data_IF_031363935242
#
_entry.id   IF_031363935242
#
_cell.length_a   1.000
_cell.length_b   1.000
_cell.length_c   1.000
_cell.angle_alpha   90.00
_cell.angle_beta   90.00
_cell.angle_gamma   90.00
#
_symmetry.space_group_name_H-M   'P 1'
#
loop_
_entity.id
_entity.type
_entity.pdbx_description
1 polymer ?
#
# COMPACT_ATOMS: atom_id res chain seq x y z
N UNK A 1 0.85 -14.83 8.72
CA UNK A 1 -0.04 -14.45 7.56
C UNK A 1 0.48 -15.00 6.53
N UNK A 2 -0.38 -15.62 5.66
CA UNK A 2 0.05 -16.42 3.88
C UNK A 2 0.43 -15.20 2.56
N UNK A 3 1.37 -14.54 2.86
CA UNK A 3 1.81 -12.99 1.96
C UNK A 3 1.92 -13.84 0.34
N UNK A 4 2.59 -15.12 0.23
CA UNK A 4 2.13 -15.51 -1.42
C UNK A 4 0.71 -15.71 -1.69
N UNK A 5 -0.17 -15.86 -1.06
CA UNK A 5 -1.24 -16.17 -1.19
C UNK A 5 -2.29 -15.00 -1.40
N UNK A 6 -1.50 -13.83 -0.55
CA UNK A 6 -2.24 -12.44 -0.79
C UNK A 6 -1.59 -11.50 -1.97
N UNK A 7 -0.89 -11.99 -2.24
CA UNK A 7 0.32 -10.97 -3.54
C UNK A 7 -0.36 -11.55 -4.40
N UNK A 8 -0.58 -12.87 -4.44
CA UNK A 8 -1.41 -13.73 -5.98
C UNK A 8 -2.56 -13.01 -6.07
N UNK A 9 -3.50 -12.50 -5.21
CA UNK A 9 -4.75 -11.95 -5.80
C UNK A 9 -4.63 -10.66 -5.88
N UNK A 10 -3.45 -9.80 -5.53
CA UNK A 10 -3.61 -8.66 -6.25
C UNK A 10 -3.67 -8.61 -7.68
N UNK A 11 -4.04 -7.40 -8.56
CA UNK A 11 -4.38 -7.88 -9.78
C UNK A 11 -3.18 -7.77 -10.70
N UNK A 12 -2.17 -6.43 -10.09
CA UNK A 12 -1.22 -6.43 -10.54
C UNK A 12 0.15 -7.64 -10.66
N UNK A 13 -0.09 -8.91 -10.32
CA UNK A 13 1.02 -9.31 -9.58
C UNK A 13 0.07 -11.10 -10.27
N UNK A 14 -1.24 -11.19 -10.56
CA UNK A 14 -2.20 -12.24 -10.90
C UNK A 14 -1.62 -12.76 -11.52
N UNK A 15 -0.39 -12.49 -12.93
CA UNK A 15 -0.22 -13.23 -14.16
C UNK A 15 1.49 -13.71 -13.89
N UNK A 16 2.03 -13.18 -12.84
CA UNK A 16 3.18 -13.66 -12.18
C UNK A 16 3.22 -15.18 -12.25
N UNK A 17 4.47 -15.90 -12.44
CA UNK A 17 4.47 -17.50 -12.28
C UNK A 17 4.92 -17.57 -10.34
N UNK A 18 4.82 -18.62 -9.93
CA UNK A 18 4.77 -18.62 -8.37
C UNK A 18 6.24 -18.38 -7.97
N UNK A 19 7.75 -18.67 -8.90
CA UNK A 19 8.47 -18.01 -8.35
C UNK A 19 8.64 -16.95 -8.52
N UNK A 20 8.28 -15.72 -8.81
CA UNK A 20 7.97 -14.31 -9.27
C UNK A 20 7.00 -14.11 -7.76
N UNK A 21 5.97 -14.70 -7.73
CA UNK A 21 5.44 -14.50 -6.13
C UNK A 21 6.31 -14.96 -5.23
N UNK A 22 6.69 -15.72 -4.96
CA UNK A 22 7.66 -15.79 -3.66
C UNK A 22 8.93 -14.72 -3.81
N UNK A 23 9.26 -14.64 -4.82
CA UNK A 23 10.44 -13.60 -5.11
C UNK A 23 9.88 -12.08 -4.44
N UNK A 24 8.76 -11.35 -4.73
CA UNK A 24 7.77 -10.72 -4.17
C UNK A 24 7.63 -10.64 -2.82
N UNK A 25 7.23 -11.52 -2.22
CA UNK A 25 6.93 -12.12 -0.80
C UNK A 25 8.23 -11.71 -0.58
N UNK A 26 9.63 -12.27 -0.89
CA UNK A 26 10.37 -12.20 0.13
C UNK A 26 10.81 -11.07 0.32
N UNK A 27 10.99 -9.58 -0.80
CA UNK A 27 11.06 -8.17 -0.37
C UNK A 27 9.69 -7.64 0.21
N UNK A 28 8.77 -8.41 0.25
CA UNK A 28 7.27 -7.48 0.91
C UNK A 28 7.62 -6.93 2.17
N UNK A 29 7.10 -5.99 2.96
CA UNK A 29 7.14 -5.92 4.36
C UNK A 29 6.04 -5.59 4.68
N UNK A 30 5.41 -6.54 5.84
CA UNK A 30 3.92 -6.10 6.66
C UNK A 30 4.44 -4.76 7.67
N UNK A 31 3.06 -3.44 7.12
CA UNK A 31 2.59 -2.81 8.07
C UNK A 31 1.68 -2.89 8.90
N UNK A 32 1.35 -2.36 10.18
CA UNK A 32 -0.10 -2.03 10.63
C UNK A 32 0.03 -1.02 11.58
N UNK A 33 -1.26 -0.10 10.82
CA UNK A 33 -1.41 0.72 11.39
C UNK A 33 -2.72 1.08 12.50
N UNK A 34 -2.83 1.72 13.36
CA UNK A 34 -4.01 2.11 14.39
C UNK A 34 -4.72 3.55 13.37
N UNK A 35 -5.98 3.46 13.27
CA UNK A 35 -6.80 4.56 13.03
C UNK A 35 -6.02 6.41 13.19
N UNK A 36 -6.33 7.00 12.32
CA UNK A 36 -5.72 8.25 12.27
C UNK A 36 -3.88 8.50 12.29
N UNK A 37 -3.32 7.34 11.62
CA UNK A 37 -1.94 7.53 11.78
C UNK A 37 -1.76 7.69 9.99
N UNK A 38 -0.49 8.79 9.48
CA UNK A 38 -0.55 8.75 8.41
C UNK A 38 0.78 8.19 8.37
N UNK A 39 0.33 7.29 7.19
CA UNK A 39 1.11 5.87 6.30
C UNK A 39 2.47 6.54 5.94
N UNK A 40 2.52 7.96 4.61
CA UNK A 40 3.08 8.53 4.21
C UNK A 40 2.87 9.95 3.63
N UNK A 41 3.53 11.11 3.86
CA UNK A 41 2.97 12.08 3.00
C UNK A 41 3.50 12.70 1.75
N UNK A 42 2.99 13.87 0.71
CA UNK A 42 3.59 14.72 -0.23
C UNK A 42 4.70 15.22 0.19
N UNK A 43 5.24 14.82 -0.90
CA UNK A 43 6.81 15.55 -1.12
C UNK A 43 8.00 14.33 0.04
N UNK A 44 7.48 13.29 0.48
CA UNK A 44 8.35 12.27 1.00
C UNK A 44 8.97 11.52 0.25
N UNK A 45 10.54 10.90 -0.09
CA UNK A 45 10.67 9.99 -0.80
C UNK A 45 10.10 8.89 -1.28
N UNK A 46 9.67 8.56 -2.38
CA UNK A 46 9.30 7.12 -2.82
C UNK A 46 10.00 6.35 -2.60
N UNK A 47 9.90 5.43 -1.45
CA UNK A 47 10.79 4.22 -1.38
C UNK A 47 9.78 2.68 -1.80
N UNK A 48 8.56 2.86 -2.16
CA UNK A 48 8.10 2.06 -2.76
C UNK A 48 6.57 2.06 -3.09
N UNK A 49 5.54 0.92 -3.42
CA UNK A 49 4.45 1.09 -3.55
C UNK A 49 3.49 0.51 -1.92
N UNK A 50 2.62 0.47 -1.52
CA UNK A 50 1.39 -0.24 -0.56
C UNK A 50 0.26 -0.81 -1.25
N UNK A 51 0.16 -2.10 -1.02
CA UNK A 51 -0.99 -2.57 -0.85
C UNK A 51 -2.07 -2.96 0.23
N UNK A 52 -3.09 -2.17 -0.06
CA UNK A 52 -4.13 -2.81 1.60
C UNK A 52 -4.51 -4.30 1.49
N UNK A 53 -4.20 -4.95 2.57
CA UNK A 53 -4.77 -5.96 2.90
C UNK A 53 -6.21 -6.36 3.63
N UNK A 54 -5.62 -5.11 4.65
CA UNK A 54 -7.41 -5.10 5.64
C UNK A 54 -7.71 -3.60 6.35
N UNK A 55 -8.63 -2.67 6.07
CA UNK A 55 -8.74 -1.61 6.47
C UNK A 55 -9.46 -0.55 5.44
N UNK A 56 -9.37 0.56 5.99
CA UNK A 56 -9.66 1.76 4.66
C UNK A 56 -8.89 2.67 4.92
N UNK A 57 -8.12 3.24 3.39
CA UNK A 57 -7.33 4.43 3.66
C UNK A 57 -8.08 5.43 3.17
N UNK A 58 -7.50 6.70 3.74
CA UNK A 58 -8.54 8.03 3.19
C UNK A 58 -6.58 8.41 2.22
N UNK A 59 -6.66 8.71 1.32
CA UNK A 59 -6.41 9.80 0.42
C UNK A 59 -6.54 11.11 0.38
N UNK A 60 -5.63 12.03 0.74
CA UNK A 60 -6.39 13.39 0.74
C UNK A 60 -4.84 14.81 0.15
N UNK A 61 -5.03 15.15 0.33
CA UNK A 61 -4.40 17.02 0.08
C UNK A 61 -4.78 17.67 0.90
N UNK A 62 -3.71 18.50 1.13
CA UNK A 62 -3.49 20.02 1.99
C UNK A 62 -4.10 21.19 0.71
N UNK A 63 -4.87 21.64 0.80
CA UNK A 63 -4.85 22.85 -0.67
C UNK A 63 -4.34 24.22 0.68
N UNK A 64 -3.79 25.18 -0.81
CA UNK A 64 -3.41 26.31 0.23
C UNK A 64 -4.01 27.20 1.54
N UNK A 65 -5.03 26.69 1.07
CA UNK A 65 -6.27 27.26 2.26
C UNK A 65 -6.14 26.68 3.29
N UNK A 66 -5.64 25.37 3.46
CA UNK A 66 -5.90 24.40 4.60
C UNK A 66 -7.15 23.71 4.66
N UNK A 67 -7.35 23.59 3.26
CA UNK A 67 -8.58 22.59 3.64
C UNK A 67 -8.25 21.19 2.79
N UNK A 68 -8.78 20.55 3.58
CA UNK A 68 -8.45 18.77 3.12
C UNK A 68 -9.04 18.50 1.74
N UNK A 69 -8.88 18.15 0.61
CA UNK A 69 -9.68 17.05 -0.52
C UNK A 69 -9.02 16.06 -0.30
N UNK A 70 -10.55 15.26 -0.60
CA UNK A 70 -10.48 13.89 -1.08
C UNK A 70 -9.82 13.07 -2.36
N UNK A 71 -9.16 12.36 -2.96
CA UNK A 71 -8.19 11.91 -3.72
C UNK A 71 -9.10 10.93 -4.06
N UNK A 72 -9.71 10.41 -5.49
CA UNK A 72 -10.79 9.14 -5.38
C UNK A 72 -9.50 8.44 -6.32
#
# INVERSE_FOLDING_TARGET
MDLQRIISGIPMFRELPVEQIEEVADIAVEHSYRKGKIIFSEGEAATGFYVVISGLVKIFKISADGKEQILH
#
